data_IF_416624698090
#
_entry.id   IF_416624698090
#
_cell.length_a   1.000
_cell.length_b   1.000
_cell.length_c   1.000
_cell.angle_alpha   90.00
_cell.angle_beta   90.00
_cell.angle_gamma   90.00
#
_symmetry.space_group_name_H-M   'P 1'
#
loop_
_entity.id
_entity.type
_entity.pdbx_description
1 polymer ?
#
# COMPACT_ATOMS: atom_id res chain seq x y z
N UNK A 1 -55.20 25.86 -48.51
CA UNK A 1 -54.81 24.54 -47.64
C UNK A 1 -53.91 24.07 -47.81
N UNK A 2 -52.34 24.37 -47.55
CA UNK A 2 -50.91 23.68 -47.54
C UNK A 2 -50.30 23.83 -46.38
N UNK A 3 -50.35 22.25 -45.56
CA UNK A 3 -49.91 22.64 -44.48
C UNK A 3 -48.27 21.97 -44.15
N UNK A 4 -47.07 23.19 -43.82
CA UNK A 4 -45.89 22.58 -43.96
C UNK A 4 -45.82 22.08 -42.49
N UNK A 5 -45.51 21.19 -42.58
CA UNK A 5 -44.50 20.29 -41.14
C UNK A 5 -43.48 20.97 -41.23
N UNK A 6 -42.89 21.14 -40.07
CA UNK A 6 -41.26 21.85 -39.76
C UNK A 6 -40.96 20.46 -38.81
N UNK A 7 -39.68 20.03 -39.70
CA UNK A 7 -39.24 19.10 -38.39
C UNK A 7 -38.21 19.79 -37.63
N UNK A 8 -38.73 20.06 -36.28
CA UNK A 8 -37.55 20.32 -35.48
C UNK A 8 -36.41 19.50 -34.85
N UNK A 9 -35.52 20.07 -35.16
CA UNK A 9 -34.44 19.44 -34.58
C UNK A 9 -33.66 19.53 -33.23
N UNK A 10 -34.14 18.07 -32.56
CA UNK A 10 -33.75 17.88 -31.05
C UNK A 10 -32.29 18.03 -30.69
N UNK A 11 -31.66 18.91 -30.69
CA UNK A 11 -30.12 19.33 -30.02
C UNK A 11 -30.17 18.60 -28.64
N UNK A 12 -29.93 17.31 -28.66
CA UNK A 12 -29.53 16.50 -27.00
C UNK A 12 -28.22 17.29 -26.66
N UNK A 13 -28.67 18.36 -26.12
CA UNK A 13 -26.96 18.57 -25.39
C UNK A 13 -26.62 17.52 -24.16
N UNK A 14 -25.87 16.22 -24.44
CA UNK A 14 -25.27 15.46 -23.46
C UNK A 14 -24.43 16.23 -22.56
N UNK A 15 -24.76 17.29 -21.81
CA UNK A 15 -23.95 17.27 -20.80
C UNK A 15 -22.39 15.79 -20.39
N UNK A 16 -22.07 15.74 -21.41
CA UNK A 16 -20.68 14.59 -20.31
C UNK A 16 -20.03 15.67 -19.22
N UNK A 17 -20.39 15.29 -18.03
CA UNK A 17 -19.87 15.62 -17.04
C UNK A 17 -18.76 14.97 -16.95
N UNK A 18 -17.36 15.08 -17.49
CA UNK A 18 -15.87 14.50 -17.45
C UNK A 18 -16.29 14.88 -15.73
N UNK A 19 -15.87 13.38 -15.38
CA UNK A 19 -15.23 13.07 -14.40
C UNK A 19 -13.84 13.47 -14.58
N UNK A 20 -13.44 14.75 -14.00
CA UNK A 20 -12.13 14.96 -13.34
C UNK A 20 -11.27 14.24 -13.08
N UNK A 21 -10.54 13.88 -13.22
CA UNK A 21 -9.50 12.41 -12.84
C UNK A 21 -9.26 13.35 -11.79
N UNK A 22 -9.85 12.94 -10.41
CA UNK A 22 -9.68 13.49 -9.28
C UNK A 22 -8.44 13.02 -8.94
N UNK A 23 -7.47 14.27 -8.51
CA UNK A 23 -5.86 14.02 -7.91
C UNK A 23 -5.72 13.29 -6.74
N UNK A 24 -4.73 12.36 -6.43
CA UNK A 24 -4.83 11.41 -5.15
C UNK A 24 -4.49 12.55 -4.35
N UNK A 25 -5.07 12.38 -3.03
CA UNK A 25 -4.64 12.88 -1.72
C UNK A 25 -3.96 12.38 -1.27
N UNK A 26 -2.69 13.02 -0.33
CA UNK A 26 -1.54 11.88 0.21
C UNK A 26 -1.51 12.84 1.71
N UNK A 27 -1.20 12.11 2.65
CA UNK A 27 -0.52 10.63 2.40
C UNK A 27 -2.26 9.77 2.37
N UNK A 28 -2.01 8.81 0.53
CA UNK A 28 -3.36 8.13 0.92
C UNK A 28 -3.76 7.13 0.94
N UNK A 29 -2.97 6.54 1.54
CA UNK A 29 -2.79 5.01 2.27
C UNK A 29 -3.43 4.42 3.51
N UNK A 30 -2.68 3.81 4.21
CA UNK A 30 -2.67 3.47 5.45
C UNK A 30 -3.06 4.40 6.65
N UNK A 31 -2.24 6.49 6.28
CA UNK A 31 -2.26 7.10 7.39
C UNK A 31 -2.69 8.04 6.44
N UNK A 32 -3.45 9.19 6.87
CA UNK A 32 -3.89 10.19 6.63
C UNK A 32 -2.82 11.28 7.32
N UNK A 33 -3.14 12.67 6.82
CA UNK A 33 -2.17 13.79 8.03
C UNK A 33 -3.03 13.86 9.19
N UNK A 34 -4.51 13.88 9.03
CA UNK A 34 -5.24 13.41 10.73
C UNK A 34 -5.44 13.03 11.13
N UNK A 35 -4.69 11.63 11.36
CA UNK A 35 -4.33 10.47 11.89
C UNK A 35 -3.13 10.69 12.36
N UNK A 36 -2.52 11.11 11.88
CA UNK A 36 -1.00 11.74 12.70
C UNK A 36 -1.09 13.17 13.62
N UNK A 37 -2.24 14.21 13.16
CA UNK A 37 -2.67 14.45 14.33
C UNK A 37 -3.02 14.28 15.05
N UNK A 38 -4.04 13.43 15.58
CA UNK A 38 -4.59 12.91 16.22
C UNK A 38 -4.00 11.92 17.03
N UNK A 39 -2.88 11.21 16.55
CA UNK A 39 -2.39 10.78 17.62
C UNK A 39 -1.26 11.57 18.42
N UNK A 40 -0.82 12.62 17.49
CA UNK A 40 0.13 13.90 18.40
C UNK A 40 -0.85 14.80 19.68
N UNK A 41 -2.12 14.72 19.55
CA UNK A 41 -2.79 15.26 20.52
C UNK A 41 -3.41 14.37 21.34
N UNK A 42 -3.38 13.04 21.73
CA UNK A 42 -3.59 12.08 22.52
C UNK A 42 -2.55 11.43 23.11
N UNK A 43 -1.11 12.36 22.60
CA UNK A 43 0.21 11.46 23.05
C UNK A 43 0.29 12.99 24.10
N UNK A 44 0.89 13.92 23.18
CA UNK A 44 0.31 15.70 23.91
C UNK A 44 -0.30 15.47 25.21
N UNK A 45 -1.48 15.55 25.38
CA UNK A 45 -2.72 15.33 26.43
C UNK A 45 -2.70 13.80 27.03
N UNK A 46 -1.69 13.14 26.87
CA UNK A 46 -1.31 12.20 28.06
C UNK A 46 -2.20 11.30 27.84
N UNK A 47 -3.23 11.02 27.23
CA UNK A 47 -4.38 9.93 27.09
C UNK A 47 -4.12 8.65 26.83
N UNK A 48 -4.73 7.57 27.50
CA UNK A 48 -4.37 5.96 27.03
C UNK A 48 -5.65 6.01 26.53
N UNK A 49 -5.42 4.58 25.15
CA UNK A 49 -4.30 3.94 25.45
C UNK A 49 -2.99 4.65 24.74
N UNK A 50 -2.72 5.44 24.12
CA UNK A 50 -2.05 6.23 23.00
C UNK A 50 -0.66 6.89 23.50
N UNK A 51 -0.21 7.03 24.95
CA UNK A 51 0.83 7.29 25.70
C UNK A 51 1.52 5.67 26.24
N UNK A 52 0.83 4.88 26.29
CA UNK A 52 1.46 3.82 26.57
C UNK A 52 2.03 3.08 25.29
N UNK A 53 1.11 2.69 24.40
CA UNK A 53 1.29 2.16 23.06
C UNK A 53 2.53 3.37 22.40
N UNK A 54 2.62 4.75 22.74
CA UNK A 54 3.99 5.19 21.89
C UNK A 54 5.39 4.95 22.48
N UNK A 55 5.17 4.86 23.89
CA UNK A 55 6.23 4.42 24.96
C UNK A 55 6.57 2.79 24.33
N UNK A 56 6.11 2.01 24.36
CA UNK A 56 6.26 0.90 23.58
C UNK A 56 6.52 0.91 22.67
N UNK A 57 6.16 1.51 21.64
CA UNK A 57 6.28 1.86 20.01
C UNK A 57 8.07 2.01 19.87
N UNK A 58 8.82 3.06 20.56
CA UNK A 58 10.03 3.39 20.72
C UNK A 58 10.55 2.67 21.70
N UNK A 59 10.70 1.15 22.33
CA UNK A 59 11.22 0.33 22.54
C UNK A 59 11.84 -0.42 21.27
N UNK A 60 11.13 -0.78 20.47
CA UNK A 60 11.12 -1.55 19.30
C UNK A 60 12.82 -1.49 18.77
N UNK A 61 13.37 -2.20 18.69
CA UNK A 61 14.55 -2.07 17.79
C UNK A 61 14.76 -1.57 16.38
N UNK A 62 13.74 -1.74 15.91
CA UNK A 62 13.20 -0.57 14.63
C UNK A 62 13.27 0.84 14.11
N UNK A 63 12.19 1.21 15.76
CA UNK A 63 12.71 2.56 16.39
C UNK A 63 13.93 3.38 16.29
N UNK A 64 15.43 2.31 16.50
CA UNK A 64 16.31 2.85 17.47
C UNK A 64 17.09 4.21 15.95
N UNK A 65 17.35 5.22 16.75
CA UNK A 65 18.03 5.65 15.52
C UNK A 65 19.42 5.54 14.83
N UNK A 66 20.23 5.03 15.28
CA UNK A 66 20.89 3.62 15.06
C UNK A 66 20.73 2.68 14.13
N UNK A 67 19.80 2.45 13.45
CA UNK A 67 19.39 1.66 12.60
C UNK A 67 20.42 1.58 11.54
N UNK A 68 21.06 0.52 10.57
CA UNK A 68 22.09 0.57 9.47
C UNK A 68 21.04 -0.59 8.78
N UNK A 69 20.70 0.34 7.05
CA UNK A 69 20.29 -0.83 5.83
C UNK A 69 20.99 -2.04 6.09
N UNK A 70 20.30 -3.36 5.33
CA UNK A 70 21.00 -4.00 4.51
C UNK A 70 20.73 -4.49 3.13
N UNK A 71 20.41 -3.54 2.16
CA UNK A 71 20.03 -3.83 0.75
C UNK A 71 20.32 -4.91 0.59
N UNK A 72 19.47 -5.93 -0.26
CA UNK A 72 20.29 -6.82 -0.95
C UNK A 72 20.14 -6.60 -2.95
N UNK A 73 21.41 -6.72 -3.45
CA UNK A 73 20.74 -7.37 -4.83
C UNK A 73 19.84 -7.93 -5.30
N UNK A 74 19.13 -9.14 -5.04
CA UNK A 74 18.37 -10.12 -5.38
C UNK A 74 17.67 -10.27 -3.90
N UNK A 75 16.28 -10.44 -3.85
CA UNK A 75 15.62 -11.15 -2.57
C UNK A 75 14.82 -12.24 -2.65
N UNK A 76 15.43 -13.68 -2.11
CA UNK A 76 14.98 -15.16 -2.34
C UNK A 76 13.74 -15.33 -1.50
N UNK A 77 12.69 -15.69 -2.14
CA UNK A 77 11.85 -16.36 -1.38
C UNK A 77 11.07 -17.25 -2.39
N UNK A 78 10.70 -18.53 -0.82
CA UNK A 78 10.09 -19.64 -1.53
C UNK A 78 11.35 -20.87 -1.74
N UNK A 79 11.22 -21.88 -2.75
CA UNK A 79 12.45 -22.76 -3.05
C UNK A 79 13.11 -22.24 -4.14
N UNK A 80 14.27 -23.08 -3.87
CA UNK A 80 15.39 -22.69 -4.85
C UNK A 80 16.60 -22.21 -4.62
N UNK A 81 16.38 -21.48 -3.37
CA UNK A 81 17.37 -20.55 -3.05
C UNK A 81 17.69 -20.33 -1.31
N UNK A 82 18.36 -19.89 -0.73
CA UNK A 82 18.52 -19.36 0.49
C UNK A 82 17.48 -18.26 0.82
N UNK A 83 16.60 -18.14 1.30
CA UNK A 83 15.78 -17.09 1.50
C UNK A 83 16.68 -15.84 2.64
N UNK A 84 16.16 -14.90 1.80
CA UNK A 84 16.75 -13.50 2.77
C UNK A 84 15.83 -12.07 2.89
N UNK A 85 14.50 -12.56 2.29
CA UNK A 85 13.36 -11.70 2.64
C UNK A 85 13.16 -11.00 3.62
N UNK A 86 13.76 -11.92 5.13
CA UNK A 86 13.49 -11.28 5.68
C UNK A 86 14.32 -9.98 6.29
N UNK A 87 15.19 -9.53 6.06
CA UNK A 87 16.33 -8.41 5.53
C UNK A 87 15.16 -7.42 5.13
N UNK A 88 15.08 -7.58 3.88
CA UNK A 88 14.11 -6.55 3.65
C UNK A 88 12.57 -6.19 4.32
N UNK A 89 12.13 -7.09 5.09
CA UNK A 89 10.75 -6.70 6.28
C UNK A 89 11.32 -6.09 7.19
N UNK A 90 12.72 -6.34 7.93
CA UNK A 90 13.37 -5.60 8.82
C UNK A 90 13.65 -4.36 8.12
N UNK A 91 13.69 -4.12 7.44
CA UNK A 91 14.30 -2.73 6.38
C UNK A 91 13.27 -1.90 6.56
N UNK A 92 12.38 -2.76 5.23
CA UNK A 92 10.92 -1.73 5.89
C UNK A 92 10.26 -1.47 7.02
N UNK A 93 10.46 -2.51 8.16
CA UNK A 93 9.92 -1.80 8.95
C UNK A 93 10.62 -1.04 10.16
N UNK A 94 12.09 -0.85 9.82
CA UNK A 94 12.68 0.33 10.61
C UNK A 94 12.17 1.26 9.58
N UNK A 95 12.35 1.80 8.24
CA UNK A 95 11.83 2.50 7.72
C UNK A 95 10.60 3.05 8.16
N UNK A 96 9.65 2.64 8.34
CA UNK A 96 8.09 2.81 8.80
C UNK A 96 8.58 3.47 9.76
N UNK A 97 9.49 2.87 11.47
CA UNK A 97 9.50 3.40 12.62
C UNK A 97 9.58 5.03 12.87
N UNK A 98 10.35 5.13 11.34
CA UNK A 98 10.83 6.20 11.28
C UNK A 98 10.15 7.03 11.01
N UNK A 99 9.59 6.76 9.62
CA UNK A 99 8.54 8.16 9.49
C UNK A 99 7.25 7.93 10.14
N UNK A 100 7.15 6.61 11.14
CA UNK A 100 5.96 7.28 12.33
C UNK A 100 6.43 8.64 13.10
N UNK A 101 7.98 8.00 13.80
CA UNK A 101 8.94 8.82 14.65
C UNK A 101 8.76 10.19 14.39
N UNK A 102 9.13 10.47 12.57
CA UNK A 102 9.25 12.22 12.18
C UNK A 102 8.06 12.72 12.16
N UNK A 103 6.54 12.01 11.63
CA UNK A 103 5.35 12.79 12.31
C UNK A 103 4.98 12.75 12.94
N UNK A 104 4.75 12.48 14.41
CA UNK A 104 4.72 12.58 15.22
C UNK A 104 5.44 13.42 16.21
N UNK A 105 7.25 13.30 15.88
CA UNK A 105 7.94 14.03 16.87
C UNK A 105 8.25 15.58 16.07
N UNK A 106 8.41 15.77 14.82
CA UNK A 106 8.49 16.65 13.65
C UNK A 106 10.33 16.73 14.08
N UNK A 107 10.83 15.32 14.23
CA UNK A 107 12.16 15.42 14.68
C UNK A 107 13.01 14.94 12.99
N UNK A 108 13.71 16.09 12.20
CA UNK A 108 14.39 15.02 10.85
C UNK A 108 15.33 14.46 10.88
N UNK A 109 16.16 13.69 11.98
CA UNK A 109 16.59 13.12 11.98
C UNK A 109 16.26 11.15 11.32
N UNK A 110 14.78 11.39 12.27
CA UNK A 110 14.03 10.39 11.94
C UNK A 110 13.41 10.06 10.50
N UNK A 111 13.34 11.22 9.78
CA UNK A 111 12.89 11.40 8.26
C UNK A 111 14.29 11.11 7.38
N UNK A 112 15.51 11.49 8.01
CA UNK A 112 16.48 10.99 7.40
C UNK A 112 16.89 9.79 7.02
N UNK A 113 16.83 9.24 8.11
CA UNK A 113 16.73 7.80 8.28
C UNK A 113 16.15 6.74 7.76
N UNK A 114 14.69 7.29 7.63
CA UNK A 114 13.35 6.50 6.78
C UNK A 114 14.07 6.75 4.87
N UNK A 115 14.32 8.12 4.60
CA UNK A 115 15.23 7.84 3.39
C UNK A 115 16.22 7.58 3.28
N UNK A 116 17.13 7.17 3.79
CA UNK A 116 18.34 6.50 3.69
C UNK A 116 17.99 5.14 3.82
N UNK A 117 17.02 4.79 4.28
CA UNK A 117 16.33 3.34 4.36
C UNK A 117 15.94 2.92 2.43
N UNK A 118 14.95 3.97 2.62
CA UNK A 118 14.51 3.55 1.37
C UNK A 118 15.17 4.24 0.04
N UNK A 119 16.37 4.75 0.21
CA UNK A 119 17.14 4.96 -0.88
C UNK A 119 18.51 4.34 -1.17
N UNK A 120 18.70 3.28 0.16
CA UNK A 120 19.56 2.11 -0.06
C UNK A 120 18.73 1.43 -0.73
N UNK A 121 17.56 0.65 -0.57
CA UNK A 121 16.75 -0.11 -1.37
C UNK A 121 16.78 0.12 -2.93
N UNK A 122 16.46 1.34 -2.95
CA UNK A 122 16.30 1.40 -4.41
C UNK A 122 17.66 1.74 -5.52
N UNK A 123 18.65 2.04 -4.74
CA UNK A 123 19.70 1.83 -5.65
C UNK A 123 20.33 0.68 -5.41
N UNK A 124 19.81 -0.07 -4.72
CA UNK A 124 20.66 -1.68 -5.29
C UNK A 124 19.55 -2.85 -5.46
N UNK A 125 18.06 -2.98 -5.44
CA UNK A 125 17.17 -4.35 -5.39
C UNK A 125 17.26 -4.47 -7.08
N UNK A 126 17.33 -5.28 -7.54
CA UNK A 126 17.35 -5.50 -8.96
C UNK A 126 16.41 -6.44 -9.44
N UNK A 127 15.56 -7.12 -8.22
CA UNK A 127 15.16 -8.42 -8.76
C UNK A 127 14.21 -8.97 -7.36
N UNK A 128 13.62 -9.76 -7.83
CA UNK A 128 12.66 -10.49 -6.78
C UNK A 128 12.71 -12.03 -6.90
N UNK A 129 13.31 -13.11 -6.97
CA UNK A 129 13.27 -14.37 -7.46
C UNK A 129 12.86 -15.40 -6.56
N UNK A 130 12.74 -16.95 -6.95
CA UNK A 130 11.99 -17.71 -6.07
C UNK A 130 11.21 -18.56 -7.03
N UNK A 131 10.17 -19.46 -6.42
CA UNK A 131 9.21 -19.99 -6.40
C UNK A 131 7.91 -18.85 -6.86
N UNK A 132 6.61 -19.27 -6.70
CA UNK A 132 5.31 -18.91 -7.11
C UNK A 132 5.76 -17.80 -6.12
N UNK A 133 6.35 -17.68 -4.52
CA UNK A 133 6.30 -17.21 -3.27
C UNK A 133 6.29 -15.60 -3.54
N UNK A 134 7.33 -15.65 -4.69
CA UNK A 134 7.84 -14.58 -5.14
C UNK A 134 5.91 -13.37 -5.19
N UNK A 135 5.42 -13.93 -5.85
CA UNK A 135 4.09 -13.18 -5.59
C UNK A 135 3.66 -12.66 -4.12
N UNK A 136 3.82 -13.14 -3.35
CA UNK A 136 3.21 -12.77 -1.50
C UNK A 136 4.56 -11.89 -1.28
N UNK A 137 6.09 -12.15 -1.75
CA UNK A 137 7.19 -10.91 -1.62
C UNK A 137 6.79 -9.79 -2.05
N UNK A 138 6.44 -9.77 -3.65
CA UNK A 138 6.06 -8.48 -4.09
C UNK A 138 5.05 -7.71 -3.73
N UNK A 139 3.17 -8.63 -3.10
CA UNK A 139 2.49 -8.21 -2.59
C UNK A 139 2.61 -7.62 -1.27
N UNK A 140 2.91 -8.37 -0.51
CA UNK A 140 3.33 -8.03 1.13
C UNK A 140 3.87 -6.61 1.08
N UNK A 141 5.40 -6.84 0.73
CA UNK A 141 6.10 -5.84 0.99
C UNK A 141 6.38 -4.84 -0.03
N UNK A 142 5.94 -4.61 -1.01
CA UNK A 142 5.54 -4.12 -1.79
C UNK A 142 4.87 -2.98 -1.26
N UNK A 143 3.39 -3.50 -0.74
CA UNK A 143 2.14 -2.59 -0.40
C UNK A 143 2.72 -1.45 1.15
N UNK A 144 3.82 -2.54 2.11
CA UNK A 144 4.34 -2.19 3.15
C UNK A 144 5.44 -0.76 2.54
N UNK A 145 6.00 -1.37 1.77
CA UNK A 145 7.39 -0.36 1.58
C UNK A 145 6.74 1.20 0.71
N UNK A 146 5.36 0.92 -0.27
CA UNK A 146 4.95 1.53 -0.88
C UNK A 146 3.67 2.87 0.13
N UNK A 147 3.74 2.61 1.22
CA UNK A 147 3.32 3.27 2.94
C UNK A 147 4.36 3.94 3.63
N UNK A 148 5.55 3.73 3.57
CA UNK A 148 6.46 4.36 3.65
C UNK A 148 6.96 6.01 3.31
N UNK A 149 7.23 5.14 1.58
CA UNK A 149 6.90 6.03 0.88
C UNK A 149 6.00 6.84 0.66
N UNK A 150 4.77 6.76 0.90
CA UNK A 150 3.04 7.69 0.86
C UNK A 150 3.38 8.67 1.79
N UNK A 151 4.28 7.92 3.58
CA UNK A 151 4.29 8.99 4.19
C UNK A 151 5.19 9.89 4.14
N UNK A 152 6.52 9.30 3.60
CA UNK A 152 7.37 10.49 3.45
C UNK A 152 7.94 11.18 2.21
N UNK A 153 6.50 11.28 0.99
CA UNK A 153 7.00 11.92 0.31
C UNK A 153 6.58 13.71 0.30
N UNK A 154 6.33 13.73 1.90
CA UNK A 154 5.83 15.24 1.90
C UNK A 154 7.27 15.91 2.62
N UNK A 155 8.43 15.02 3.05
CA UNK A 155 9.41 15.21 3.18
C UNK A 155 10.55 15.77 2.57
N UNK A 156 10.92 17.23 2.90
CA UNK A 156 11.87 18.01 1.76
C UNK A 156 12.82 17.46 2.04
N UNK A 157 13.71 16.93 2.87
CA UNK A 157 14.93 16.79 2.49
C UNK A 157 14.43 15.22 1.64
N UNK A 158 13.75 14.81 0.70
CA UNK A 158 13.83 13.47 -0.43
C UNK A 158 13.92 13.65 -0.87
N UNK A 159 15.23 13.85 -1.70
CA UNK A 159 15.26 14.72 -3.21
C UNK A 159 14.48 14.31 -4.26
N UNK A 160 14.13 14.41 -5.30
CA UNK A 160 12.94 14.13 -6.09
C UNK A 160 13.10 12.92 -7.15
N UNK A 161 14.58 13.11 -7.76
CA UNK A 161 15.11 12.05 -8.15
C UNK A 161 15.47 10.35 -7.35
N UNK A 162 15.89 10.66 -6.14
CA UNK A 162 15.67 9.57 -5.33
C UNK A 162 14.53 9.22 -5.14
N UNK A 163 13.44 10.22 -5.22
CA UNK A 163 11.88 9.77 -4.64
C UNK A 163 11.42 8.61 -6.15
N UNK A 164 12.15 9.64 -7.36
CA UNK A 164 11.77 8.93 -9.09
C UNK A 164 12.30 7.37 -8.91
N UNK A 165 13.39 7.64 -8.13
CA UNK A 165 14.23 6.49 -8.53
C UNK A 165 13.66 4.60 -7.29
N UNK A 166 12.75 5.42 -6.48
CA UNK A 166 12.13 4.79 -5.46
C UNK A 166 10.69 3.99 -6.17
N UNK A 167 10.23 4.85 -6.79
CA UNK A 167 8.84 4.65 -7.64
C UNK A 167 8.94 3.91 -8.94
N UNK A 168 10.58 4.38 -9.61
CA UNK A 168 10.64 2.73 -10.42
C UNK A 168 10.65 1.57 -9.88
N UNK A 169 11.87 1.33 -8.76
CA UNK A 169 11.82 0.33 -7.83
C UNK A 169 10.65 -0.18 -7.40
N UNK A 170 9.23 0.20 -7.15
CA UNK A 170 8.34 0.10 -6.74
C UNK A 170 7.35 -0.17 -7.90
N UNK A 171 7.11 0.11 -8.79
CA UNK A 171 6.57 -0.46 -10.47
C UNK A 171 7.78 -1.55 -10.97
N UNK A 172 8.88 -1.66 -11.36
CA UNK A 172 9.65 -2.67 -12.05
C UNK A 172 10.08 -3.68 -11.30
N UNK A 173 9.93 -3.55 -9.68
CA UNK A 173 9.71 -4.46 -9.04
C UNK A 173 8.94 -5.32 -8.70
N UNK A 174 8.06 -4.32 -7.34
CA UNK A 174 7.62 -5.11 -6.91
C UNK A 174 6.19 -5.14 -7.46
N UNK A 175 5.58 -4.54 -8.24
CA UNK A 175 4.48 -4.29 -9.14
C UNK A 175 4.90 -5.89 -9.56
N UNK A 176 6.18 -5.60 -10.81
CA UNK A 176 6.24 -6.99 -12.06
C UNK A 176 6.33 -8.62 -10.75
N UNK A 177 6.56 -8.29 -10.12
CA UNK A 177 6.94 -9.55 -8.96
C UNK A 177 5.25 -10.34 -8.40
N UNK A 178 5.04 -9.44 -8.15
CA UNK A 178 2.97 -9.06 -7.43
C UNK A 178 2.27 -9.66 -7.93
N UNK A 179 1.96 -8.54 -8.90
CA UNK A 179 1.28 -8.20 -10.08
C UNK A 179 1.20 -9.40 -11.19
N UNK A 180 2.37 -9.86 -11.42
CA UNK A 180 2.77 -10.68 -12.68
C UNK A 180 1.61 -12.30 -12.65
N UNK A 181 1.51 -12.62 -11.45
CA UNK A 181 0.32 -13.93 -10.96
C UNK A 181 -1.06 -13.27 -11.75
N UNK A 182 -1.49 -12.11 -11.13
CA UNK A 182 -3.17 -11.84 -11.48
C UNK A 182 -3.42 -11.66 -13.39
N UNK A 183 -1.77 -11.42 -13.81
CA UNK A 183 -1.59 -11.54 -15.45
C UNK A 183 -1.38 -12.52 -16.01
N UNK A 184 -0.92 -13.28 -14.86
CA UNK A 184 -0.89 -14.48 -16.14
C UNK A 184 0.05 -15.37 -16.62
N UNK A 185 1.27 -14.07 -16.07
CA UNK A 185 2.55 -14.28 -16.91
C UNK A 185 3.66 -14.95 -15.48
N UNK A 186 3.14 -15.33 -14.34
CA UNK A 186 4.29 -16.66 -13.55
C UNK A 186 3.67 -17.53 -13.41
N UNK A 187 4.73 -18.66 -13.94
CA UNK A 187 4.53 -20.09 -13.91
C UNK A 187 3.43 -20.44 -12.92
N UNK A 188 2.21 -21.10 -12.89
CA UNK A 188 1.72 -21.67 -11.68
C UNK A 188 1.61 -23.00 -11.56
N UNK A 189 2.39 -23.36 -10.34
CA UNK A 189 3.08 -24.83 -9.73
C UNK A 189 2.05 -25.80 -9.42
N UNK A 190 0.43 -25.29 -10.03
CA UNK A 190 -0.26 -26.08 -9.30
C UNK A 190 -1.61 -25.77 -9.72
N UNK A 191 -2.77 -26.26 -9.71
CA UNK A 191 -3.76 -26.02 -10.47
C UNK A 191 -3.97 -24.66 -10.54
N UNK A 192 -4.82 -23.83 -11.77
CA UNK A 192 -5.44 -22.60 -11.97
C UNK A 192 -6.64 -22.35 -10.90
N UNK A 193 -6.46 -22.89 -9.58
CA UNK A 193 -8.14 -23.36 -8.90
C UNK A 193 -7.73 -23.59 -7.52
N UNK A 194 -6.24 -23.73 -6.57
CA UNK A 194 -5.92 -23.98 -5.81
C UNK A 194 -4.98 -22.70 -5.22
N UNK A 195 -5.15 -21.70 -4.80
CA UNK A 195 -4.51 -21.02 -3.75
C UNK A 195 -5.32 -20.15 -3.21
N UNK A 196 -5.00 -19.90 -1.78
CA UNK A 196 -5.38 -18.78 -1.11
C UNK A 196 -5.88 -17.10 -1.04
N UNK A 197 -7.50 -17.17 -0.83
CA UNK A 197 -7.55 -15.85 -1.22
C UNK A 197 -6.89 -14.57 -0.87
N UNK A 198 -5.96 -14.79 -0.10
CA UNK A 198 -4.93 -13.70 0.89
C UNK A 198 -3.76 -13.05 -0.07
N UNK A 199 -3.55 -14.28 -1.01
CA UNK A 199 -2.09 -14.00 -1.67
C UNK A 199 -2.88 -12.86 -2.74
N UNK A 200 -4.00 -13.23 -3.40
CA UNK A 200 -4.37 -12.09 -4.35
C UNK A 200 -4.87 -10.66 -4.05
N UNK A 201 -4.96 -10.50 -2.84
CA UNK A 201 -5.30 -9.54 -1.71
C UNK A 201 -4.65 -8.96 -1.59
N UNK A 202 -3.52 -9.52 -1.04
CA UNK A 202 -1.98 -8.96 -1.35
C UNK A 202 -1.28 -8.47 -2.03
N UNK A 203 -1.79 -9.11 -3.55
CA UNK A 203 -1.36 -8.37 -4.85
C UNK A 203 -2.34 -7.26 -5.13
N UNK A 204 -3.54 -7.22 -4.92
CA UNK A 204 -4.27 -5.93 -5.28
C UNK A 204 -3.69 -4.87 -3.90
N UNK A 205 -3.69 -5.53 -3.39
CA UNK A 205 -3.32 -4.42 -2.34
C UNK A 205 -2.19 -3.17 -2.31
N UNK A 206 -1.40 -4.26 -3.26
CA UNK A 206 -0.08 -3.40 -3.35
C UNK A 206 -0.03 -2.93 -4.95
N UNK A 207 -0.89 -3.18 -5.69
CA UNK A 207 -1.44 -2.52 -7.08
C UNK A 207 -1.62 -1.12 -6.53
N UNK A 208 -2.83 -1.32 -5.59
CA UNK A 208 -3.45 0.13 -5.25
C UNK A 208 -2.62 0.83 -4.49
N UNK A 209 -1.38 0.82 -3.82
CA UNK A 209 -0.80 0.97 -3.14
C UNK A 209 0.18 1.73 -4.19
N UNK A 210 1.03 1.02 -5.28
CA UNK A 210 1.77 1.49 -6.03
C UNK A 210 1.52 2.59 -7.20
N UNK A 211 -0.03 2.25 -7.18
CA UNK A 211 -1.01 3.11 -7.91
C UNK A 211 -1.07 4.84 -7.42
N UNK A 212 -1.35 4.83 -6.30
CA UNK A 212 -1.32 5.61 -5.53
C UNK A 212 0.04 6.48 -5.22
N UNK A 213 0.85 5.56 -4.80
CA UNK A 213 2.21 6.06 -4.89
C UNK A 213 2.88 6.72 -6.17
N UNK A 214 2.26 6.24 -6.96
CA UNK A 214 3.36 6.78 -8.66
C UNK A 214 2.47 7.48 -9.18
N UNK A 215 1.29 8.19 -8.90
CA UNK A 215 0.54 9.05 -9.27
C UNK A 215 -0.42 8.23 -10.23
N UNK A 216 -0.37 7.18 -10.49
CA UNK A 216 -1.35 6.14 -11.63
C UNK A 216 -2.09 5.67 -11.61
N UNK A 217 -3.05 6.18 -12.28
CA UNK A 217 -4.56 5.83 -12.22
C UNK A 217 -5.11 5.16 -12.90
N UNK A 218 -4.71 4.55 -13.88
CA UNK A 218 -4.52 2.99 -14.80
C UNK A 218 -4.65 2.12 -13.94
N UNK A 219 -3.28 2.28 -12.76
CA UNK A 219 -3.04 1.03 -12.29
C UNK A 219 -4.34 0.58 -11.45
N UNK A 220 -4.24 2.05 -10.51
CA UNK A 220 -5.47 2.01 -9.19
C UNK A 220 -6.34 1.14 -9.69
N UNK A 221 -7.30 2.24 -10.93
CA UNK A 221 -8.42 1.80 -11.65
C UNK A 221 -8.43 0.13 -11.71
N UNK A 222 -7.64 -0.20 -12.63
CA UNK A 222 -7.48 -2.08 -12.92
C UNK A 222 -6.92 -2.82 -11.42
N UNK A 223 -6.43 -2.45 -10.30
CA UNK A 223 -6.28 -3.22 -9.00
C UNK A 223 -7.59 -2.87 -8.72
N UNK A 224 -8.33 -1.91 -8.57
CA UNK A 224 -10.24 -1.68 -8.37
C UNK A 224 -10.81 -2.37 -9.25
N UNK A 225 -10.60 -2.38 -10.31
CA UNK A 225 -11.72 -3.39 -11.35
C UNK A 225 -11.48 -4.77 -11.39
N UNK A 226 -10.29 -5.20 -10.56
CA UNK A 226 -9.76 -6.40 -10.52
C UNK A 226 -10.36 -7.23 -9.26
N UNK A 227 -10.64 -6.31 -8.08
CA UNK A 227 -10.59 -6.29 -6.80
C UNK A 227 -12.60 -6.46 -6.92
N UNK A 228 -13.35 -5.65 -7.83
CA UNK A 228 -14.77 -5.64 -7.75
C UNK A 228 -15.52 -6.46 -8.66
N UNK A 229 -14.44 -7.40 -9.70
CA UNK A 229 -14.96 -8.27 -10.33
C UNK A 229 -15.10 -9.91 -9.73
N UNK A 230 -15.83 -10.69 -10.74
CA UNK A 230 -16.23 -12.20 -10.04
C UNK A 230 -15.63 -12.65 -10.22
N UNK A 231 -14.02 -12.71 -9.64
CA UNK A 231 -13.22 -13.57 -9.48
C UNK A 231 -13.54 -14.07 -8.52
N UNK A 232 -13.80 -15.36 -8.60
CA UNK A 232 -14.48 -16.28 -7.33
C UNK A 232 -14.06 -16.16 -6.05
N UNK A 233 -12.92 -15.77 -5.42
CA UNK A 233 -11.88 -15.72 -4.39
C UNK A 233 -12.39 -14.42 -3.45
N UNK A 234 -12.28 -12.81 -4.74
CA UNK A 234 -12.53 -11.75 -3.65
C UNK A 234 -13.88 -12.07 -3.30
N UNK A 235 -14.90 -12.53 -3.63
CA UNK A 235 -16.30 -12.46 -3.12
C UNK A 235 -15.90 -13.86 -2.12
N UNK A 236 -15.72 -15.26 -2.13
CA UNK A 236 -15.66 -15.88 -0.87
C UNK A 236 -14.82 -14.99 0.15
N UNK A 237 -14.09 -13.96 0.03
CA UNK A 237 -13.52 -13.33 1.27
C UNK A 237 -14.64 -12.01 1.73
N UNK A 238 -14.83 -11.07 0.37
CA UNK A 238 -16.26 -10.20 0.98
C UNK A 238 -17.44 -11.09 1.69
N UNK A 239 -17.76 -12.27 1.09
CA UNK A 239 -18.71 -13.09 1.92
C UNK A 239 -18.88 -13.05 2.92
N UNK A 240 -17.26 -14.03 3.25
CA UNK A 240 -16.68 -14.11 4.81
C UNK A 240 -16.93 -13.04 5.84
N UNK A 241 -15.93 -11.59 5.07
CA UNK A 241 -16.11 -10.39 5.58
C UNK A 241 -17.37 -10.15 5.92
N UNK A 242 -18.42 -9.82 4.60
CA UNK A 242 -19.72 -9.42 5.32
C UNK A 242 -20.36 -10.08 6.31
N UNK A 243 -20.43 -11.87 6.05
CA UNK A 243 -21.27 -12.68 7.26
C UNK A 243 -20.33 -12.47 8.57
N UNK A 244 -18.98 -12.50 8.83
CA UNK A 244 -18.24 -11.67 10.38
C UNK A 244 -18.69 -10.82 10.35
N UNK A 245 -19.12 -9.53 9.41
CA UNK A 245 -19.29 -8.18 10.45
C UNK A 245 -20.59 -8.75 9.97
N UNK A 246 -21.96 -9.13 9.87
CA UNK A 246 -23.32 -9.11 9.41
C UNK A 246 -23.71 -10.02 11.39
N UNK A 247 -22.61 -10.75 11.39
CA UNK A 247 -22.62 -11.47 12.98
C UNK A 247 -22.24 -10.74 13.93
N UNK A 248 -20.64 -9.88 13.45
CA UNK A 248 -20.33 -8.52 14.83
C UNK A 248 -21.39 -7.87 14.57
N UNK A 249 -22.19 -7.07 13.55
CA UNK A 249 -23.23 -5.94 13.84
C UNK A 249 -24.28 -6.02 14.57
N UNK A 250 -24.39 -7.95 15.06
CA UNK A 250 -25.92 -7.94 15.32
C UNK A 250 -25.50 -8.19 17.34
N UNK A 251 -24.10 -7.88 17.62
CA UNK A 251 -24.11 -8.08 18.69
C UNK A 251 -23.13 -7.08 19.48
N UNK A 252 -22.37 -5.99 18.62
CA UNK A 252 -21.65 -5.05 19.29
C UNK A 252 -21.12 -3.91 19.42
N UNK A 253 -22.20 -2.77 19.50
CA UNK A 253 -21.19 -1.57 19.61
C UNK A 253 -20.51 -1.40 18.76
N UNK A 254 -20.34 -0.70 17.73
CA UNK A 254 -19.46 0.53 17.13
C UNK A 254 -18.56 0.97 18.51
N UNK A 255 -17.32 0.95 18.48
CA UNK A 255 -16.27 1.61 18.45
C UNK A 255 -15.03 1.33 19.20
N UNK A 256 -15.05 -0.12 19.52
CA UNK A 256 -13.77 -0.41 20.63
C UNK A 256 -12.58 -1.43 19.15
N UNK A 257 -13.05 -1.47 18.02
CA UNK A 257 -12.18 -2.06 17.12
C UNK A 257 -11.55 -1.40 15.82
N UNK A 258 -11.56 -0.29 15.93
CA UNK A 258 -10.40 0.72 15.55
C UNK A 258 -9.18 0.57 15.87
N UNK A 259 -9.15 0.15 17.68
CA UNK A 259 -8.10 0.08 18.40
C UNK A 259 -7.12 -1.38 18.65
N UNK A 260 -7.36 -2.13 17.61
CA UNK A 260 -6.53 -3.84 18.09
C UNK A 260 -5.88 -4.10 16.81
N UNK A 261 -6.54 -3.21 15.71
CA UNK A 261 -5.55 -3.60 13.89
C UNK A 261 -4.56 -2.50 13.73
N UNK A 262 -4.21 -1.82 14.55
CA UNK A 262 -2.49 -1.11 13.97
C UNK A 262 -1.29 -1.42 15.01
#
# INVERSE_FOLDING_TARGET
MKIIIIFGIFIHFFVYFSIADEEFVHPGLLHTNEDFERIKNKIELKEEPWLSAWKQFNTSRFARPNYSPRPQKIIYRGIGFPQNYITLCQDIAAAYCAAINWKITGNTSYADKSVEIMNAWSSTLTSIQGNNDIALAGGIYGSHFANVGEIMRSYKGWKAEDFNKFKGMMVNIFFNAGWGRILGNQPTSGSKRFYYSNWDLAQIGMAIAVGVLTDNREMFNEAIRVYKSDWYWVRVLNLFIISILGILDRHRKRDEIKDIIH
#
